data_IF_084047490768
#
_entry.id   IF_084047490768
#
_cell.length_a   1.000
_cell.length_b   1.000
_cell.length_c   1.000
_cell.angle_alpha   90.00
_cell.angle_beta   90.00
_cell.angle_gamma   90.00
#
_symmetry.space_group_name_H-M   'P 1'
#
loop_
_entity.id
_entity.type
_entity.pdbx_description
1 polymer ?
#
# COMPACT_ATOMS: atom_id res chain seq x y z
N UNK A 1 -23.67 -14.44 -6.17
CA UNK A 1 -23.28 -13.01 -6.92
C UNK A 1 -22.39 -13.87 -7.96
N UNK A 2 -22.72 -13.89 -9.48
CA UNK A 2 -21.34 -14.40 -10.31
C UNK A 2 -20.57 -13.22 -10.51
N UNK A 3 -19.29 -13.32 -10.92
CA UNK A 3 -18.46 -12.31 -11.47
C UNK A 3 -19.09 -11.59 -12.68
N UNK A 4 -19.52 -12.15 -13.49
CA UNK A 4 -20.68 -10.88 -14.65
C UNK A 4 -20.96 -9.88 -14.33
N UNK A 5 -22.18 -10.42 -12.92
CA UNK A 5 -22.82 -9.77 -12.17
C UNK A 5 -22.08 -8.59 -11.30
N UNK A 6 -20.69 -8.86 -10.52
CA UNK A 6 -20.12 -7.47 -10.26
C UNK A 6 -19.55 -7.07 -10.95
N UNK A 7 -19.14 -7.52 -11.99
CA UNK A 7 -18.63 -6.39 -13.39
C UNK A 7 -19.27 -5.56 -13.97
N UNK A 8 -20.88 -5.78 -14.30
CA UNK A 8 -21.90 -5.32 -14.34
C UNK A 8 -22.40 -4.12 -13.62
N UNK A 9 -22.42 -4.35 -12.18
CA UNK A 9 -23.33 -3.68 -11.67
C UNK A 9 -21.62 -2.29 -11.18
N UNK A 10 -20.34 -2.67 -11.14
CA UNK A 10 -19.49 -2.14 -11.33
C UNK A 10 -19.07 -1.26 -12.19
N UNK A 11 -19.33 -1.20 -13.97
CA UNK A 11 -19.76 -0.60 -14.51
C UNK A 11 -20.66 0.35 -14.46
N UNK A 12 -21.51 -0.15 -13.79
CA UNK A 12 -22.74 0.82 -13.26
C UNK A 12 -22.87 1.73 -12.94
N UNK A 13 -21.80 1.52 -11.75
CA UNK A 13 -21.16 2.55 -10.49
C UNK A 13 -20.18 3.63 -11.35
N UNK A 14 -19.43 3.41 -12.25
CA UNK A 14 -18.61 4.14 -12.85
C UNK A 14 -18.88 5.57 -13.41
N UNK A 15 -17.54 6.14 -13.34
CA UNK A 15 -18.21 8.00 -13.63
C UNK A 15 -16.85 8.28 -14.22
N UNK A 16 -17.36 9.15 -15.48
CA UNK A 16 -16.11 9.26 -16.59
C UNK A 16 -14.99 10.16 -15.22
N UNK A 17 -15.62 11.01 -14.46
CA UNK A 17 -15.24 12.35 -13.92
C UNK A 17 -14.25 11.12 -12.82
N UNK A 18 -14.17 10.05 -12.23
CA UNK A 18 -13.64 9.45 -11.37
C UNK A 18 -12.43 8.52 -12.01
N UNK A 19 -13.17 7.84 -13.50
CA UNK A 19 -12.36 7.55 -14.56
C UNK A 19 -10.97 8.43 -14.54
N UNK A 20 -11.01 9.67 -15.03
CA UNK A 20 -9.96 10.37 -15.48
C UNK A 20 -9.36 10.86 -14.11
N UNK A 21 -9.53 10.72 -13.48
CA UNK A 21 -8.84 11.10 -11.86
C UNK A 21 -8.09 9.38 -12.11
N UNK A 22 -8.55 8.80 -11.91
CA UNK A 22 -7.59 7.09 -11.71
C UNK A 22 -7.10 7.52 -12.71
N UNK A 23 -7.17 7.69 -14.08
CA UNK A 23 -5.93 7.36 -15.20
C UNK A 23 -4.89 8.68 -14.88
N UNK A 24 -4.90 10.12 -14.53
CA UNK A 24 -4.13 10.74 -14.10
C UNK A 24 -3.24 9.94 -12.94
N UNK A 25 -3.75 9.19 -11.84
CA UNK A 25 -2.76 7.91 -10.92
C UNK A 25 -2.04 7.00 -11.48
N UNK A 26 -1.80 7.34 -13.14
CA UNK A 26 -1.56 5.71 -13.45
C UNK A 26 -2.85 4.35 -14.13
N UNK A 27 -3.35 4.78 -13.81
CA UNK A 27 -4.52 3.46 -13.70
C UNK A 27 -5.15 3.54 -15.04
N UNK A 28 -4.87 2.43 -15.88
CA UNK A 28 -5.40 1.74 -17.13
C UNK A 28 -6.34 1.42 -17.46
N UNK A 29 -6.92 1.36 -18.83
CA UNK A 29 -8.15 0.12 -19.67
C UNK A 29 -7.44 -1.44 -19.45
N UNK A 30 -8.26 -2.27 -18.49
CA UNK A 30 -9.54 -1.71 -18.44
C UNK A 30 -10.23 -1.05 -17.35
N UNK A 31 -10.93 0.01 -16.66
CA UNK A 31 -10.98 0.80 -16.09
C UNK A 31 -12.50 1.51 -15.86
N UNK A 32 -13.90 0.94 -14.93
CA UNK A 32 -14.99 1.74 -15.04
C UNK A 32 -14.60 2.93 -14.01
N UNK A 33 -14.20 3.58 -13.48
CA UNK A 33 -13.93 4.66 -12.64
C UNK A 33 -14.87 4.57 -11.03
N UNK A 34 -14.99 3.66 -10.01
CA UNK A 34 -16.06 3.46 -8.91
C UNK A 34 -15.59 4.45 -8.15
N UNK A 35 -15.91 5.27 -7.07
CA UNK A 35 -15.58 5.34 -5.73
C UNK A 35 -15.34 4.16 -5.34
N UNK A 36 -14.39 4.65 -4.22
CA UNK A 36 -13.96 3.54 -2.86
C UNK A 36 -14.86 3.29 -1.99
N UNK A 37 -15.75 4.64 -1.83
CA UNK A 37 -16.84 4.55 -1.04
C UNK A 37 -17.74 4.05 -1.55
N UNK A 38 -18.43 3.57 -2.77
CA UNK A 38 -19.27 3.23 -3.62
C UNK A 38 -18.90 1.44 -3.46
N UNK A 39 -17.48 1.07 -3.57
CA UNK A 39 -16.79 -0.09 -3.92
C UNK A 39 -16.94 -1.05 -2.45
N UNK A 40 -17.03 -0.56 -0.83
CA UNK A 40 -17.92 -0.71 -0.03
C UNK A 40 -18.63 -1.20 0.07
N UNK A 41 -19.94 -0.69 -0.59
CA UNK A 41 -21.45 -1.43 -0.74
C UNK A 41 -21.54 -2.90 -1.14
N UNK A 42 -20.23 -3.35 -1.73
CA UNK A 42 -20.01 -4.62 -2.22
C UNK A 42 -19.49 -5.91 -1.77
N UNK A 43 -18.63 -5.24 -0.63
CA UNK A 43 -17.65 -6.10 -0.05
C UNK A 43 -18.70 -7.17 0.91
N UNK A 44 -19.59 -6.28 1.05
CA UNK A 44 -20.37 -7.51 2.52
C UNK A 44 -21.05 -8.79 1.45
N UNK A 45 -21.08 -8.43 -0.09
CA UNK A 45 -21.69 -9.68 -0.47
C UNK A 45 -20.27 -10.45 -1.22
N UNK A 46 -19.55 -9.55 -1.77
CA UNK A 46 -18.52 -10.53 -2.27
C UNK A 46 -17.50 -11.40 -1.36
N UNK A 47 -17.27 -10.82 -0.02
CA UNK A 47 -16.96 -11.60 0.71
C UNK A 47 -16.96 -12.48 1.25
N UNK A 48 -17.99 -12.99 0.89
CA UNK A 48 -18.61 -14.78 1.08
C UNK A 48 -18.17 -15.94 0.04
N UNK A 49 -17.56 -15.16 -0.87
CA UNK A 49 -17.23 -16.36 -1.57
C UNK A 49 -15.67 -15.81 -2.06
N UNK A 50 -14.40 -15.99 -1.60
CA UNK A 50 -13.00 -15.94 -2.03
C UNK A 50 -12.39 -16.46 -3.54
N UNK A 51 -13.25 -17.51 -3.78
CA UNK A 51 -12.76 -17.79 -5.52
C UNK A 51 -13.56 -16.87 -5.82
N UNK A 52 -14.60 -15.86 -5.95
CA UNK A 52 -14.80 -14.64 -6.77
C UNK A 52 -14.02 -13.62 -6.57
N UNK A 53 -13.71 -13.39 -5.39
CA UNK A 53 -13.10 -12.65 -5.13
C UNK A 53 -11.31 -12.51 -5.83
N UNK A 54 -10.97 -13.59 -5.75
CA UNK A 54 -9.37 -14.21 -6.43
C UNK A 54 -9.87 -14.08 -8.10
N UNK A 55 -11.20 -14.42 -8.28
CA UNK A 55 -11.55 -13.99 -9.87
C UNK A 55 -11.50 -12.74 -10.26
N UNK A 56 -11.97 -11.56 -9.43
CA UNK A 56 -12.12 -9.84 -9.37
C UNK A 56 -11.14 -9.49 -9.79
N UNK A 57 -9.67 -9.93 -9.07
CA UNK A 57 -8.51 -9.83 -9.27
C UNK A 57 -7.52 -9.83 -10.29
N UNK A 58 -7.62 -10.91 -11.43
CA UNK A 58 -7.68 -11.59 -12.17
C UNK A 58 -8.03 -11.20 -13.57
N UNK A 59 -9.22 -10.30 -13.79
CA UNK A 59 -9.66 -9.62 -14.60
C UNK A 59 -8.85 -8.90 -15.09
N UNK A 60 -7.97 -7.76 -14.39
CA UNK A 60 -6.98 -6.76 -14.54
C UNK A 60 -7.88 -5.56 -14.62
N UNK A 61 -9.37 -5.21 -14.24
CA UNK A 61 -10.14 -3.83 -14.23
C UNK A 61 -9.63 -3.74 -12.75
N UNK A 62 -9.14 -2.28 -12.96
CA UNK A 62 -8.59 -1.40 -11.81
C UNK A 62 -9.33 -1.69 -10.51
N UNK A 63 -11.05 -1.43 -11.14
CA UNK A 63 -12.17 -1.49 -9.94
C UNK A 63 -12.53 -2.44 -8.82
N UNK A 64 -12.37 -3.96 -10.06
CA UNK A 64 -12.34 -4.94 -10.01
C UNK A 64 -11.26 -5.61 -8.76
N UNK A 65 -9.82 -5.33 -9.18
CA UNK A 65 -8.68 -5.62 -8.62
C UNK A 65 -8.75 -4.74 -7.01
N UNK A 66 -9.44 -3.40 -7.26
CA UNK A 66 -9.01 -2.72 -5.90
C UNK A 66 -10.39 -3.53 -4.60
N UNK A 67 -11.30 -3.48 -5.55
CA UNK A 67 -12.59 -4.04 -4.57
C UNK A 67 -12.07 -5.50 -4.37
N UNK A 68 -11.67 -6.63 -5.15
CA UNK A 68 -10.47 -7.73 -4.59
C UNK A 68 -9.84 -7.73 -3.47
N UNK A 69 -9.19 -6.38 -3.64
CA UNK A 69 -7.68 -6.08 -2.10
C UNK A 69 -8.79 -5.45 -0.95
N UNK A 70 -9.71 -4.94 -1.09
CA UNK A 70 -10.44 -4.62 0.17
C UNK A 70 -11.56 -5.74 0.49
N UNK A 71 -11.36 -7.07 0.16
CA UNK A 71 -13.25 -8.17 0.03
C UNK A 71 -12.05 -9.18 0.57
N UNK A 72 -10.73 -9.19 -0.12
CA UNK A 72 -10.16 -10.69 0.10
C UNK A 72 -10.06 -10.73 1.89
N UNK A 73 -9.82 -12.27 2.86
CA UNK A 73 -9.42 -12.52 3.67
C UNK A 73 -7.80 -12.88 3.65
N UNK A 74 -7.15 -12.07 3.87
CA UNK A 74 -5.38 -12.13 3.51
C UNK A 74 -4.83 -13.44 4.00
N UNK A 75 -5.52 -14.25 5.51
CA UNK A 75 -4.92 -15.07 5.94
C UNK A 75 -5.38 -16.72 4.83
N UNK A 76 -5.94 -15.91 4.00
CA UNK A 76 -6.20 -17.15 3.18
C UNK A 76 -5.76 -17.55 1.30
N UNK A 77 -4.69 -16.27 1.34
CA UNK A 77 -3.92 -16.24 -0.15
C UNK A 77 -2.62 -16.85 0.28
N UNK A 78 -1.98 -17.92 -0.44
CA UNK A 78 -0.77 -18.31 -0.56
C UNK A 78 -0.12 -17.47 -0.91
N UNK A 79 1.57 -17.60 -0.78
CA UNK A 79 2.48 -16.89 -1.16
C UNK A 79 2.50 -17.16 -2.75
N UNK A 80 2.57 -17.84 -3.35
CA UNK A 80 2.06 -17.62 -4.43
C UNK A 80 1.01 -16.49 -5.39
N UNK A 81 0.00 -17.08 -4.77
CA UNK A 81 -1.07 -16.02 -4.80
C UNK A 81 -0.62 -14.90 -4.89
N UNK A 82 0.23 -14.31 -3.48
CA UNK A 82 0.16 -12.87 -3.69
C UNK A 82 1.59 -12.31 -4.69
N UNK A 83 2.33 -13.43 -4.89
CA UNK A 83 3.01 -12.71 -5.65
C UNK A 83 2.80 -12.69 -7.42
N UNK A 84 1.27 -13.90 -7.76
CA UNK A 84 0.90 -13.29 -8.43
C UNK A 84 -0.01 -11.89 -8.99
N UNK A 85 -0.54 -11.69 -7.67
CA UNK A 85 -1.18 -9.84 -7.16
C UNK A 85 -0.17 -9.37 -7.97
N UNK A 86 1.08 -9.14 -7.13
CA UNK A 86 2.34 -8.18 -7.04
C UNK A 86 2.66 -8.06 -8.67
N UNK A 87 2.72 -9.17 -9.13
CA UNK A 87 2.97 -8.96 -10.51
C UNK A 87 2.17 -8.40 -11.33
N UNK A 88 0.87 -8.62 -11.23
CA UNK A 88 -0.11 -8.36 -11.93
C UNK A 88 -0.39 -6.67 -11.31
N UNK A 89 0.15 -6.09 -10.45
CA UNK A 89 0.25 -4.70 -10.00
C UNK A 89 0.46 -3.36 -10.72
N UNK A 90 0.11 -3.53 -12.19
CA UNK A 90 0.69 -2.43 -13.07
C UNK A 90 0.13 -1.11 -12.76
N UNK A 91 -0.13 -0.88 -11.59
CA UNK A 91 -0.07 0.77 -10.98
C UNK A 91 0.67 1.21 -9.66
N UNK A 92 0.68 1.90 -9.03
CA UNK A 92 1.19 2.10 -7.64
C UNK A 92 -0.11 2.20 -6.61
N UNK A 93 -1.16 2.27 -6.72
CA UNK A 93 -2.49 2.40 -6.42
C UNK A 93 -2.77 0.87 -5.94
N UNK A 94 -2.67 -0.10 -6.99
CA UNK A 94 -2.66 -1.93 -6.79
C UNK A 94 -1.55 -2.12 -6.30
N UNK A 95 -0.40 -1.66 -6.13
CA UNK A 95 0.70 -1.79 -5.41
C UNK A 95 0.76 -1.76 -4.07
N UNK A 96 -0.04 -0.12 -3.53
CA UNK A 96 0.32 -0.21 -2.58
C UNK A 96 -1.29 0.07 -1.53
N UNK A 97 -1.79 -0.33 -2.02
CA UNK A 97 -2.96 0.17 -1.82
C UNK A 97 -3.83 -1.10 -1.35
N UNK A 98 -3.84 -2.30 -2.53
CA UNK A 98 -4.57 -3.12 -2.50
C UNK A 98 -3.81 -4.14 -1.98
N UNK A 99 -2.57 -4.83 -3.37
CA UNK A 99 -1.50 -5.72 -2.98
C UNK A 99 -0.57 -5.73 -1.51
N UNK A 100 -0.28 -4.52 -1.28
CA UNK A 100 0.87 -4.24 -0.10
C UNK A 100 -0.12 -4.49 1.79
N UNK A 101 -1.39 -3.72 1.21
CA UNK A 101 -1.88 -3.80 2.67
C UNK A 101 -2.46 -5.05 2.49
N UNK A 102 -2.93 -5.99 1.95
CA UNK A 102 -3.41 -7.80 1.71
C UNK A 102 -1.93 -8.79 2.30
N UNK A 103 -0.98 -8.24 1.94
CA UNK A 103 0.07 -9.09 1.94
C UNK A 103 0.49 -8.38 3.50
N UNK A 104 0.57 -7.29 4.13
CA UNK A 104 1.04 -7.42 5.40
C UNK A 104 -0.25 -7.87 6.76
N UNK A 105 -1.52 -8.33 6.28
CA UNK A 105 -2.21 -8.84 7.08
C UNK A 105 -2.57 -10.68 7.12
N UNK A 106 -1.61 -10.91 6.02
CA UNK A 106 -1.20 -12.20 5.76
C UNK A 106 0.00 -12.88 6.63
N UNK A 107 0.16 -14.15 6.74
CA UNK A 107 1.16 -15.18 7.24
C UNK A 107 2.60 -14.64 6.45
N UNK A 108 2.68 -14.27 4.99
CA UNK A 108 3.66 -14.50 4.61
C UNK A 108 4.03 -12.72 4.47
N UNK A 109 3.93 -11.79 4.93
CA UNK A 109 3.76 -9.92 5.35
C UNK A 109 5.70 -10.06 4.68
N UNK A 110 6.47 -10.35 5.96
CA UNK A 110 7.61 -10.01 6.40
C UNK A 110 8.93 -10.68 5.54
N UNK A 111 8.13 -12.16 5.40
CA UNK A 111 8.85 -12.93 4.13
C UNK A 111 8.79 -12.36 2.23
N UNK A 112 7.34 -11.94 2.03
CA UNK A 112 7.41 -10.94 0.95
C UNK A 112 8.15 -9.72 0.68
N UNK A 113 7.88 -9.20 2.42
CA UNK A 113 8.24 -7.68 2.00
C UNK A 113 10.18 -7.94 1.98
N UNK A 114 10.56 -8.42 2.17
CA UNK A 114 12.35 -8.78 2.32
C UNK A 114 12.27 -9.20 0.34
N UNK A 115 11.70 -10.00 0.18
CA UNK A 115 12.13 -10.29 -1.38
C UNK A 115 11.67 -9.10 -1.80
N UNK A 116 10.36 -8.51 -2.01
CA UNK A 116 9.79 -7.14 -2.80
C UNK A 116 10.45 -5.95 -2.50
N UNK A 117 11.31 -5.74 -1.99
CA UNK A 117 12.12 -4.19 -1.31
C UNK A 117 13.25 -4.84 -2.49
N UNK A 118 13.45 -5.59 -2.40
CA UNK A 118 15.07 -6.67 -3.59
C UNK A 118 15.01 -6.18 -4.60
N UNK A 119 13.62 -5.88 -5.16
CA UNK A 119 13.34 -6.02 -6.79
C UNK A 119 13.68 -4.76 -7.54
N UNK A 120 14.29 -5.27 -8.79
CA UNK A 120 14.64 -4.38 -9.67
C UNK A 120 13.53 -3.70 -10.38
N UNK A 121 12.30 -4.53 -10.56
CA UNK A 121 11.28 -3.64 -10.56
C UNK A 121 10.94 -3.10 -9.98
N UNK A 122 9.80 -1.70 -10.48
CA UNK A 122 9.40 -0.56 -9.24
C UNK A 122 8.27 -1.09 -8.97
N UNK A 123 7.49 -1.65 -9.20
CA UNK A 123 6.27 -1.80 -8.63
C UNK A 123 6.06 -3.24 -7.48
N UNK A 124 6.97 -4.05 -7.85
CA UNK A 124 7.67 -4.99 -6.78
C UNK A 124 7.99 -4.36 -5.41
N UNK A 125 9.19 -3.65 -5.81
CA UNK A 125 9.72 -2.71 -5.10
C UNK A 125 8.99 -1.90 -4.14
N UNK A 126 7.88 -0.98 -4.69
CA UNK A 126 6.61 -0.20 -3.88
C UNK A 126 6.01 -0.91 -3.14
N UNK A 127 5.36 -1.89 -3.75
CA UNK A 127 5.02 -3.01 -2.73
C UNK A 127 5.63 -3.95 -1.75
N UNK A 128 6.95 -3.92 -1.59
CA UNK A 128 7.37 -4.58 -0.86
C UNK A 128 7.93 -3.40 0.21
N UNK A 129 8.54 -2.35 0.07
CA UNK A 129 7.99 -1.00 1.61
C UNK A 129 7.35 -0.93 1.94
N UNK A 130 5.63 -0.60 0.68
CA UNK A 130 4.47 -0.44 1.58
C UNK A 130 4.09 -1.75 2.30
N UNK A 131 4.10 -2.43 2.12
CA UNK A 131 3.98 -4.46 3.10
C UNK A 131 4.52 -3.83 4.08
N UNK A 132 5.91 -3.94 4.11
CA UNK A 132 6.92 -3.51 5.77
C UNK A 132 5.91 -2.43 6.21
N UNK A 133 6.24 -1.21 5.78
CA UNK A 133 5.36 -0.07 6.09
C UNK A 133 3.90 -0.58 7.14
N UNK A 134 3.27 -0.72 6.08
CA UNK A 134 2.01 -1.59 6.44
C UNK A 134 2.03 -2.70 8.10
N UNK A 135 2.77 -3.67 8.03
CA UNK A 135 2.92 -4.37 8.96
C UNK A 135 3.63 -4.02 10.34
N UNK A 136 3.99 -3.26 10.40
CA UNK A 136 4.31 -2.07 11.25
C UNK A 136 3.55 -0.96 11.71
N UNK A 137 2.80 -0.94 11.28
CA UNK A 137 1.48 0.22 11.72
C UNK A 137 0.48 -0.52 12.10
N UNK A 138 0.40 -2.22 12.08
CA UNK A 138 -0.59 -2.88 12.52
C UNK A 138 -0.43 -3.96 13.99
N UNK A 139 0.90 -4.17 13.71
CA UNK A 139 1.38 -5.64 14.62
C UNK A 139 2.25 -4.56 15.46
N UNK A 140 1.60 -4.92 16.81
CA UNK A 140 2.28 -4.72 18.50
C UNK A 140 3.84 -4.63 18.58
N UNK A 141 3.99 -3.62 19.10
CA UNK A 141 5.98 -3.05 18.83
C UNK A 141 6.66 -4.85 19.25
N UNK A 142 6.15 -5.16 20.68
CA UNK A 142 6.91 -6.46 21.10
C UNK A 142 6.83 -7.77 19.89
N UNK A 143 6.27 -7.78 18.63
CA UNK A 143 6.28 -8.58 17.51
C UNK A 143 7.17 -8.31 16.60
N UNK A 144 7.49 -6.82 16.51
CA UNK A 144 8.75 -6.60 15.44
C UNK A 144 10.09 -6.69 15.48
N UNK A 145 11.04 -6.84 14.58
CA UNK A 145 12.09 -6.26 14.71
C UNK A 145 12.86 -5.63 14.24
N UNK A 146 13.26 -4.92 15.71
CA UNK A 146 12.82 -3.31 15.62
C UNK A 146 14.77 -3.29 15.02
N UNK A 147 15.53 -3.87 15.17
CA UNK A 147 17.20 -4.26 14.52
C UNK A 147 17.03 -4.25 12.60
N UNK A 148 16.16 -4.53 12.75
CA UNK A 148 15.80 -4.55 10.84
C UNK A 148 15.19 -3.51 10.43
N UNK A 149 14.37 -3.32 11.50
CA UNK A 149 13.32 -1.76 10.76
C UNK A 149 14.54 -0.42 11.18
N UNK A 150 14.90 -0.47 12.07
CA UNK A 150 16.43 0.48 12.03
C UNK A 150 17.36 0.26 10.87
N UNK A 151 17.96 -0.78 10.48
CA UNK A 151 18.39 -0.81 9.41
C UNK A 151 18.01 -0.27 8.49
N UNK A 152 16.96 -0.83 7.67
CA UNK A 152 15.98 -0.29 6.99
C UNK A 152 16.07 1.17 6.35
N UNK A 153 15.31 1.74 7.51
CA UNK A 153 15.58 3.59 7.71
C UNK A 153 16.94 3.86 7.25
N UNK A 154 17.82 3.36 8.21
CA UNK A 154 19.41 3.83 7.99
C UNK A 154 19.49 4.09 6.54
N UNK A 155 19.47 2.50 5.86
CA UNK A 155 19.73 2.34 4.34
C UNK A 155 18.91 3.09 3.45
N UNK A 156 17.69 3.51 3.58
CA UNK A 156 16.69 4.49 3.25
C UNK A 156 17.08 5.79 3.24
N UNK A 157 18.00 6.34 4.37
CA UNK A 157 18.85 7.39 4.55
C UNK A 157 19.70 7.37 3.41
N UNK A 158 20.44 6.35 3.09
CA UNK A 158 21.46 6.50 2.16
C UNK A 158 21.20 6.93 0.85
N UNK A 159 20.05 5.73 0.63
CA UNK A 159 20.11 5.54 -1.21
C UNK A 159 18.71 6.31 -1.70
N UNK A 160 17.69 6.80 -0.72
CA UNK A 160 15.97 6.93 -1.36
C UNK A 160 16.46 8.01 -2.51
N UNK A 161 17.76 9.15 -2.50
CA UNK A 161 17.30 10.02 -3.68
C UNK A 161 17.88 9.64 -5.15
N UNK A 162 18.52 8.35 -5.01
CA UNK A 162 18.84 7.49 -6.21
C UNK A 162 17.63 6.19 -6.57
N UNK A 163 16.92 5.96 -5.82
CA UNK A 163 15.89 5.30 -6.17
C UNK A 163 14.84 5.48 -7.31
N UNK A 164 14.57 4.34 -7.73
CA UNK A 164 12.94 4.41 -8.29
C UNK A 164 11.87 5.50 -7.87
N UNK A 165 11.40 5.98 -9.07
CA UNK A 165 10.46 7.09 -8.57
C UNK A 165 9.66 7.16 -7.70
N UNK A 166 8.73 6.07 -7.72
CA UNK A 166 7.69 5.57 -6.77
C UNK A 166 7.95 4.86 -5.35
N UNK A 167 9.14 4.08 -5.49
CA UNK A 167 9.73 3.56 -4.44
C UNK A 167 10.56 4.41 -3.30
N UNK A 168 11.32 5.92 -4.05
CA UNK A 168 10.66 7.08 -3.23
C UNK A 168 9.81 7.42 -2.14
N UNK A 169 8.63 7.27 -3.21
CA UNK A 169 7.56 7.55 -1.82
C UNK A 169 7.28 6.35 -1.05
N UNK A 170 7.40 5.10 -0.91
CA UNK A 170 7.52 4.18 0.00
C UNK A 170 8.49 4.45 1.18
N UNK A 171 9.40 4.39 0.40
CA UNK A 171 10.38 4.57 1.64
C UNK A 171 10.58 5.92 2.41
N UNK A 172 10.06 7.25 1.71
CA UNK A 172 9.84 7.85 2.96
C UNK A 172 8.60 7.55 3.81
N UNK A 173 7.50 7.23 3.22
CA UNK A 173 6.63 6.48 4.16
C UNK A 173 6.63 5.44 5.30
N UNK A 174 8.00 4.65 4.58
CA UNK A 174 8.38 4.20 5.53
C UNK A 174 8.84 4.34 6.89
N UNK A 175 9.54 5.51 6.74
CA UNK A 175 10.40 6.42 7.34
C UNK A 175 9.57 6.81 8.62
N UNK A 176 8.28 7.87 7.92
CA UNK A 176 7.16 8.06 8.85
C UNK A 176 6.46 7.43 9.48
N UNK A 177 6.20 5.63 8.96
CA UNK A 177 5.48 4.74 9.72
C UNK A 177 6.26 4.46 11.24
N UNK A 178 7.84 4.12 10.75
CA UNK A 178 8.22 3.56 11.99
C UNK A 178 8.57 4.85 12.94
N UNK A 179 9.15 6.16 12.16
CA UNK A 179 8.85 6.76 13.51
C UNK A 179 7.52 7.20 14.14
N UNK A 180 6.70 7.09 13.53
CA UNK A 180 4.66 7.53 14.30
C UNK A 180 4.73 6.60 14.90
N UNK A 181 4.87 4.88 14.27
CA UNK A 181 4.10 3.79 14.82
C UNK A 181 5.37 2.99 16.10
N UNK A 182 6.32 3.26 16.28
CA UNK A 182 7.54 2.24 16.79
C UNK A 182 8.14 3.73 17.57
N UNK A 183 7.70 4.02 19.07
CA UNK A 183 8.19 4.61 20.16
C UNK A 183 9.64 4.92 20.40
N UNK A 184 10.43 3.46 20.30
CA UNK A 184 11.78 2.87 20.33
C UNK A 184 12.40 3.84 19.57
N UNK A 185 11.71 3.79 18.05
CA UNK A 185 12.53 4.54 16.97
C UNK A 185 12.08 5.68 16.55
N UNK A 186 11.81 6.24 17.02
CA UNK A 186 10.92 8.06 17.24
C UNK A 186 12.05 9.24 16.92
N UNK A 187 12.60 8.91 17.85
CA UNK A 187 14.05 9.75 17.48
C UNK A 187 14.70 9.77 16.53
N UNK A 188 15.38 8.40 16.25
CA UNK A 188 16.27 8.10 14.86
C UNK A 188 15.90 8.52 14.09
N UNK A 189 14.26 7.90 13.48
CA UNK A 189 13.49 7.94 12.37
C UNK A 189 13.43 9.62 11.97
N UNK A 190 13.25 10.66 13.33
CA UNK A 190 13.02 11.93 12.99
C UNK A 190 14.24 12.61 12.35
N UNK A 191 15.46 12.02 12.91
CA UNK A 191 16.66 12.39 12.62
C UNK A 191 16.87 12.22 11.11
N UNK A 192 16.95 10.63 10.78
CA UNK A 192 17.03 10.48 9.49
C UNK A 192 15.83 11.28 7.87
N UNK A 193 14.97 11.35 9.11
CA UNK A 193 13.59 12.02 8.15
C UNK A 193 14.36 13.58 8.30
N UNK A 194 14.87 14.09 8.92
CA UNK A 194 15.41 15.60 8.80
C UNK A 194 16.87 15.46 7.68
N UNK A 195 17.19 14.65 7.84
CA UNK A 195 18.60 14.38 6.86
C UNK A 195 18.18 14.26 5.69
N UNK A 196 17.00 13.03 5.05
CA UNK A 196 16.54 13.31 3.86
C UNK A 196 16.07 14.31 3.43
N UNK A 197 15.53 15.33 3.99
CA UNK A 197 14.44 16.56 3.42
C UNK A 197 14.15 16.07 2.91
N UNK A 198 13.53 17.07 1.51
CA UNK A 198 12.33 17.22 0.38
C UNK A 198 12.85 15.63 -0.53
N UNK A 199 11.77 14.84 -0.35
CA UNK A 199 11.76 13.42 -1.75
C UNK A 199 11.15 14.02 -2.76
N UNK A 200 11.39 13.73 -3.84
CA UNK A 200 11.09 14.61 -5.17
C UNK A 200 10.52 12.95 -5.73
N UNK A 201 9.09 13.19 -5.94
CA UNK A 201 8.10 11.61 -6.46
C UNK A 201 7.32 12.66 -7.74
N UNK A 202 7.40 12.27 -9.00
CA UNK A 202 6.54 12.28 -10.03
C UNK A 202 5.75 11.89 -9.15
N UNK A 203 4.16 12.38 -9.71
CA UNK A 203 2.80 11.78 -8.81
C UNK A 203 1.79 11.23 -10.17
N UNK A 204 2.48 11.66 -11.26
CA UNK A 204 1.23 11.83 -12.86
C UNK A 204 0.54 13.16 -12.58
N UNK A 205 0.13 13.22 -13.46
CA UNK A 205 -0.74 14.58 -13.69
C UNK A 205 -1.84 15.00 -12.62
N UNK A 206 -1.42 14.87 -11.24
CA UNK A 206 -1.68 15.30 -10.32
C UNK A 206 -0.98 16.42 -9.62
N UNK A 207 -2.04 17.24 -8.44
CA UNK A 207 -1.63 18.68 -7.77
C UNK A 207 -0.97 17.52 -6.01
N UNK A 208 -0.68 16.04 -6.35
CA UNK A 208 -0.50 15.20 -4.82
C UNK A 208 1.39 15.59 -4.68
N UNK A 209 1.57 16.04 -3.67
CA UNK A 209 2.33 16.08 -2.88
C UNK A 209 2.76 15.15 -2.05
N UNK A 210 4.98 15.13 -1.97
CA UNK A 210 4.88 14.47 -1.02
C UNK A 210 5.24 14.76 -0.16
N UNK A 211 4.84 14.00 1.09
CA UNK A 211 4.98 14.77 2.50
C UNK A 211 6.32 14.76 2.99
N UNK A 212 6.51 16.39 3.93
CA UNK A 212 8.13 15.93 4.55
C UNK A 212 7.90 15.07 5.60
N UNK A 213 8.90 14.04 5.82
CA UNK A 213 8.53 13.08 6.76
C UNK A 213 8.70 13.76 8.25
N UNK A 214 9.84 14.40 8.06
CA UNK A 214 9.68 15.11 9.43
C UNK A 214 8.86 15.71 10.40
N UNK A 215 8.12 16.72 9.26
CA UNK A 215 6.67 17.50 9.61
C UNK A 215 5.49 16.31 9.96
N UNK A 216 5.56 15.41 8.96
CA UNK A 216 4.26 14.33 9.68
C UNK A 216 4.83 13.81 10.56
N UNK A 217 5.75 13.39 11.04
CA UNK A 217 6.33 12.76 12.58
C UNK A 217 5.74 13.79 13.34
N UNK A 218 6.29 14.72 13.40
CA UNK A 218 6.43 16.06 14.44
C UNK A 218 4.47 16.33 14.25
N UNK A 219 4.00 15.83 13.84
CA UNK A 219 2.46 16.36 13.76
C UNK A 219 1.45 15.05 13.96
N UNK A 220 2.41 13.93 14.15
CA UNK A 220 1.65 12.71 14.70
C UNK A 220 2.14 12.86 16.63
N UNK A 221 3.19 13.02 16.44
CA UNK A 221 3.45 13.64 17.72
C UNK A 221 2.91 14.66 18.46
N UNK A 222 2.37 15.76 17.77
CA UNK A 222 1.54 16.92 18.72
C UNK A 222 0.37 16.02 18.66
N UNK A 223 -0.01 15.60 17.64
CA UNK A 223 -1.66 14.94 18.06
C UNK A 223 -1.66 14.02 19.01
N UNK A 224 -0.90 13.48 19.94
CA UNK A 224 -0.90 12.49 21.15
C UNK A 224 -0.66 11.10 20.24
N UNK A 225 -0.32 11.25 18.92
CA UNK A 225 -0.75 9.67 18.35
C UNK A 225 0.76 8.77 18.45
N UNK A 226 1.74 9.10 18.99
CA UNK A 226 2.71 8.22 19.21
C UNK A 226 2.86 6.83 18.82
N UNK A 227 3.10 5.88 18.51
CA UNK A 227 2.88 4.51 19.21
C UNK A 227 1.55 3.59 18.65
N UNK A 228 0.59 4.81 18.18
CA UNK A 228 -1.07 4.09 17.75
C UNK A 228 -0.51 2.92 16.65
N UNK A 229 -1.17 2.01 17.15
CA UNK A 229 -1.24 0.83 15.85
C UNK A 229 -2.28 1.15 15.18
N UNK A 230 -2.81 0.62 14.03
CA UNK A 230 -3.83 0.75 13.22
C UNK A 230 -4.43 -0.81 13.33
N UNK A 231 -5.62 -0.53 13.44
CA UNK A 231 -6.51 -2.10 13.57
C UNK A 231 -6.51 -3.02 12.04
N UNK A 232 -6.17 -2.52 10.90
CA UNK A 232 -6.09 -2.91 9.46
C UNK A 232 -5.92 -2.16 8.74
N UNK A 233 -4.96 -2.76 7.55
CA UNK A 233 -4.44 -1.73 6.49
C UNK A 233 -5.66 -1.66 5.16
N UNK A 234 -6.43 -3.11 5.22
CA UNK A 234 -6.97 -3.12 4.54
C UNK A 234 -8.32 -1.91 4.33
N UNK A 235 -8.72 -0.78 3.65
CA UNK A 235 -9.70 0.19 4.00
C UNK A 235 -10.40 0.23 2.29
#
# INVERSE_FOLDING_TARGET
MTIDEVMSRLEEMGTEQTKRTFVRHGAEEPLFGVKVGDLKKLVKIVKKDQSLVKALYQTGNYDAMYLAGITVDPKRLTKEELQSWVSAAYCYALAEYTVASVAAESPHALELAREWIRSSDEMVATCGWSTYGNYISVTPDDLLDIAEIRELIQQIQRTIHQEQNRVRYTMNMFVIIAGSSVTELHDEATQIAASMGKVQVHMGQTACKVPLAVDYIAKVEQAGKLGVKKKTCIC
#
